data_IF_940693168042
#
_entry.id   IF_940693168042
#
_cell.length_a   1.000
_cell.length_b   1.000
_cell.length_c   1.000
_cell.angle_alpha   90.00
_cell.angle_beta   90.00
_cell.angle_gamma   90.00
#
_symmetry.space_group_name_H-M   'P 1'
#
loop_
_entity.id
_entity.type
_entity.pdbx_description
1 polymer ?
#
# COMPACT_ATOMS: atom_id res chain seq x y z
N UNK A 1 -5.75 2.49 7.47
CA UNK A 1 -5.07 2.18 8.35
C UNK A 1 -5.28 0.81 9.01
N UNK A 2 -4.69 -0.17 9.33
CA UNK A 2 -4.91 -1.61 9.78
C UNK A 2 -4.69 -1.21 10.81
N UNK A 3 -5.63 -1.52 11.68
CA UNK A 3 -5.47 -1.73 13.52
C UNK A 3 -4.96 -3.29 13.85
N UNK A 4 -4.38 -3.24 14.78
CA UNK A 4 -3.91 -4.48 15.74
C UNK A 4 -3.06 -5.01 14.89
N UNK A 5 -2.04 -4.36 14.18
CA UNK A 5 -1.09 -5.48 13.03
C UNK A 5 0.12 -5.16 13.07
N UNK A 6 0.98 -6.24 12.94
CA UNK A 6 2.52 -6.11 12.67
C UNK A 6 2.95 -5.42 11.12
N UNK A 7 3.93 -5.43 11.04
CA UNK A 7 4.74 -5.41 9.47
C UNK A 7 4.33 -6.62 8.62
N UNK A 8 4.97 -7.76 9.36
CA UNK A 8 4.61 -8.98 8.54
C UNK A 8 3.16 -8.91 8.11
N UNK A 9 2.08 -8.80 8.72
CA UNK A 9 0.97 -8.58 7.97
C UNK A 9 0.31 -7.78 7.44
N UNK A 10 0.89 -6.73 7.64
CA UNK A 10 0.87 -5.03 6.99
C UNK A 10 1.46 -5.33 5.51
N UNK A 11 2.96 -5.81 5.27
CA UNK A 11 3.58 -6.46 3.86
C UNK A 11 2.87 -7.50 3.18
N UNK A 12 1.95 -8.32 3.98
CA UNK A 12 1.78 -9.40 2.84
C UNK A 12 -0.06 -8.81 2.29
N UNK A 13 -0.61 -7.63 3.34
CA UNK A 13 -1.54 -6.88 2.31
C UNK A 13 -1.02 -6.19 1.88
N UNK A 14 -0.42 -5.44 1.79
CA UNK A 14 0.63 -4.95 0.44
C UNK A 14 0.45 -4.99 -0.38
N UNK A 15 1.48 -6.53 -0.69
CA UNK A 15 1.92 -7.27 -2.14
C UNK A 15 0.31 -7.99 -2.76
N UNK A 16 -0.15 -8.11 -1.72
CA UNK A 16 -1.97 -9.20 -2.36
C UNK A 16 -2.58 -7.65 -2.92
N UNK A 17 -2.58 -7.04 -2.22
CA UNK A 17 -3.16 -5.46 -3.23
C UNK A 17 -2.19 -5.15 -4.38
N UNK A 18 -0.89 -5.51 -4.18
CA UNK A 18 -0.42 -4.95 -5.96
C UNK A 18 -0.60 -5.93 -6.70
N UNK A 19 -0.79 -7.28 -6.19
CA UNK A 19 -1.19 -8.75 -7.06
C UNK A 19 -2.55 -8.30 -7.65
N UNK A 20 -3.07 -7.76 -7.38
CA UNK A 20 -4.93 -7.52 -7.17
C UNK A 20 -5.08 -6.40 -8.25
N UNK A 21 -4.43 -5.90 -8.13
CA UNK A 21 -3.83 -4.51 -9.29
C UNK A 21 -3.68 -4.27 -10.40
N UNK A 22 -2.58 -5.25 -10.00
CA UNK A 22 -2.20 -5.43 -11.09
C UNK A 22 -2.13 -6.39 -12.65
N UNK A 23 -3.59 -7.33 -11.56
CA UNK A 23 -4.53 -8.58 -12.64
C UNK A 23 -5.37 -7.75 -13.15
N UNK A 24 -6.06 -6.10 -12.79
CA UNK A 24 -7.30 -5.77 -13.33
C UNK A 24 -7.18 -4.48 -13.86
N UNK A 25 -6.56 -4.66 -15.19
CA UNK A 25 -6.48 -3.40 -15.91
C UNK A 25 -8.00 -2.12 -16.07
N UNK A 26 -7.03 -1.32 -15.74
CA UNK A 26 -8.21 0.40 -16.28
C UNK A 26 -8.83 -0.04 -17.39
N UNK A 27 -10.02 0.08 -17.61
CA UNK A 27 -10.91 -0.32 -18.71
C UNK A 27 -11.62 1.29 -19.10
N UNK A 28 -11.10 1.94 -20.37
CA UNK A 28 -11.53 2.99 -20.91
C UNK A 28 -11.80 3.57 -22.44
N UNK A 29 -12.46 3.57 -22.58
CA UNK A 29 -12.73 4.18 -24.53
C UNK A 29 -12.42 3.01 -24.83
N UNK A 30 -13.15 1.63 -24.57
CA UNK A 30 -12.82 0.35 -25.25
C UNK A 30 -11.39 -0.23 -25.11
N UNK A 31 -10.79 0.69 -24.62
CA UNK A 31 -9.29 -0.14 -24.35
C UNK A 31 -8.63 -0.22 -22.92
N UNK A 32 -8.08 -1.14 -22.72
CA UNK A 32 -7.74 -2.04 -21.74
C UNK A 32 -6.24 -1.34 -21.13
N UNK A 33 -5.75 -0.73 -19.62
CA UNK A 33 -4.66 0.26 -19.59
C UNK A 33 -3.86 -0.61 -18.58
N UNK A 34 -3.00 -1.47 -18.44
CA UNK A 34 -2.60 -2.25 -17.50
C UNK A 34 -1.93 -1.24 -16.36
N UNK A 35 -2.37 -1.48 -15.32
CA UNK A 35 -1.30 -0.35 -14.39
C UNK A 35 -0.94 -1.67 -13.09
N UNK A 36 0.17 -0.73 -12.35
CA UNK A 36 0.71 -1.60 -11.46
C UNK A 36 1.08 0.08 -10.44
N UNK A 37 0.95 -0.41 -8.86
CA UNK A 37 0.91 0.41 -7.86
C UNK A 37 2.34 -0.24 -7.06
N UNK A 38 2.71 0.56 -6.14
CA UNK A 38 3.89 0.66 -5.15
C UNK A 38 3.10 0.76 -3.87
N UNK A 39 3.08 0.40 -2.77
CA UNK A 39 2.66 0.49 -1.40
C UNK A 39 3.45 0.40 -0.47
N UNK A 40 4.18 1.31 0.30
CA UNK A 40 5.23 1.84 1.49
C UNK A 40 4.05 1.22 2.49
N UNK A 41 4.70 0.71 3.47
CA UNK A 41 4.22 0.05 5.15
C UNK A 41 4.82 0.69 5.94
N UNK A 42 4.49 1.31 7.08
CA UNK A 42 4.91 1.44 7.98
C UNK A 42 4.12 1.46 9.50
N UNK A 43 4.91 0.64 10.62
CA UNK A 43 4.29 0.75 11.84
C UNK A 43 3.78 2.37 12.48
N UNK A 44 2.55 2.62 13.40
CA UNK A 44 2.73 3.32 14.23
C UNK A 44 3.54 2.86 15.60
N UNK A 45 4.36 3.96 15.90
CA UNK A 45 4.80 3.82 17.20
C UNK A 45 4.58 4.67 18.31
N UNK A 46 3.95 4.47 19.57
CA UNK A 46 3.68 5.09 20.42
C UNK A 46 2.58 6.15 20.12
N UNK A 47 2.40 7.28 20.56
CA UNK A 47 1.79 8.14 20.37
C UNK A 47 3.01 9.80 19.47
N UNK A 48 3.06 9.44 18.23
CA UNK A 48 3.69 10.09 17.41
C UNK A 48 2.77 10.51 16.49
N UNK A 49 2.99 11.53 16.16
CA UNK A 49 1.75 12.34 14.90
C UNK A 49 2.06 11.42 13.24
N UNK A 50 0.85 11.65 13.19
CA UNK A 50 0.78 10.78 11.61
C UNK A 50 1.52 11.32 10.64
N UNK A 51 2.02 12.68 10.49
CA UNK A 51 2.89 13.28 9.85
C UNK A 51 3.70 12.43 9.55
N UNK A 52 5.06 12.02 10.47
CA UNK A 52 6.21 11.26 10.52
C UNK A 52 6.07 9.61 10.43
N UNK A 53 4.52 8.95 10.40
CA UNK A 53 4.28 8.11 9.74
C UNK A 53 4.02 7.84 8.29
N UNK A 54 3.47 8.86 7.97
CA UNK A 54 3.23 8.64 6.37
C UNK A 54 4.70 8.85 5.62
N UNK A 55 5.78 9.71 6.74
CA UNK A 55 7.31 10.08 6.10
C UNK A 55 7.90 9.09 6.10
N UNK A 56 7.65 8.23 6.92
CA UNK A 56 8.18 6.43 6.51
C UNK A 56 7.27 5.14 6.13
N UNK A 57 6.39 5.45 5.82
CA UNK A 57 5.70 4.80 4.55
C UNK A 57 6.07 5.50 3.52
N UNK A 58 6.14 6.51 2.75
CA UNK A 58 6.90 6.97 1.66
C UNK A 58 8.06 6.46 1.19
N UNK A 59 9.48 6.76 2.72
CA UNK A 59 10.45 6.03 2.14
C UNK A 59 10.58 5.12 1.91
N UNK A 60 9.97 3.88 2.22
CA UNK A 60 9.32 2.50 1.97
C UNK A 60 9.50 2.13 0.17
N UNK A 61 8.44 3.33 -0.42
CA UNK A 61 8.46 3.17 -2.08
C UNK A 61 9.20 3.07 -2.42
#
# INVERSE_FOLDING_TARGET
>A
VLPDCDLRIGGAVADRMCRLLAAKPVHHDGHDIPVTTSIGVALVRGREPFSEVFERADQCV
#
